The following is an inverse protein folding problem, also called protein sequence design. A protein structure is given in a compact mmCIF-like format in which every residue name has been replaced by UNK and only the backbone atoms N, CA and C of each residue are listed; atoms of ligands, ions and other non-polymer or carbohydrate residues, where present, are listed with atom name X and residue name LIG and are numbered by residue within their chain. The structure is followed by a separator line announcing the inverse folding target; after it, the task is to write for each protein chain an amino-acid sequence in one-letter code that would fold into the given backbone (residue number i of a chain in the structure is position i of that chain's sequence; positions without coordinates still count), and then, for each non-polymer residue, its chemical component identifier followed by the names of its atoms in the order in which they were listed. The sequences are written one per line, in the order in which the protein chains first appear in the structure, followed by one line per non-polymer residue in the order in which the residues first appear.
data_IF_031454455913
#
_entry.id   IF_031454455913
#
_cell.length_a   1.000
_cell.length_b   1.000
_cell.length_c   1.000
_cell.angle_alpha   90.00
_cell.angle_beta   90.00
_cell.angle_gamma   90.00
#
_symmetry.space_group_name_H-M   'P 1'
#
loop_
_entity.id
_entity.type
_entity.pdbx_description
1 polymer ?
#
# COMPACT_ATOMS: atom_id res chain seq x y z
N UNK A 1 -4.17 -0.41 9.24
CA UNK A 1 -4.23 -1.37 10.86
C UNK A 1 -5.60 -1.72 11.46
N UNK A 2 -5.63 -2.30 12.15
CA UNK A 2 -6.37 -2.87 13.07
C UNK A 2 -6.70 -2.72 14.48
N UNK A 3 -7.29 -2.31 14.92
CA UNK A 3 -7.82 -1.88 16.43
C UNK A 3 -8.45 -3.29 17.28
N UNK A 4 -8.26 -2.97 18.63
CA UNK A 4 -8.51 -4.35 19.28
C UNK A 4 -9.80 -4.40 18.97
N UNK A 5 -10.83 -4.07 18.89
CA UNK A 5 -12.49 -4.23 17.90
C UNK A 5 -12.79 -4.49 17.20
N UNK A 6 -11.72 -4.78 16.25
CA UNK A 6 -11.98 -4.74 14.68
C UNK A 6 -12.34 -3.82 13.40
N UNK A 7 -12.47 -2.71 14.78
CA UNK A 7 -12.47 -1.48 13.34
C UNK A 7 -11.32 -1.06 12.57
N UNK A 8 -11.77 -0.33 11.51
CA UNK A 8 -10.39 0.08 10.70
C UNK A 8 -9.72 0.83 11.78
N UNK A 9 -8.52 1.00 11.84
CA UNK A 9 -7.66 2.13 12.58
C UNK A 9 -7.31 2.67 10.90
N UNK A 10 -6.64 4.35 11.66
CA UNK A 10 -6.35 5.43 10.49
C UNK A 10 -5.84 4.89 9.57
N UNK A 11 -5.85 4.99 8.48
CA UNK A 11 -4.72 4.75 7.21
C UNK A 11 -4.60 6.21 6.75
N UNK A 12 -3.03 5.85 6.79
CA UNK A 12 -2.07 6.83 6.44
C UNK A 12 -2.47 7.70 5.11
N UNK A 13 -2.08 8.49 4.78
CA UNK A 13 -1.95 9.31 3.63
C UNK A 13 -1.08 8.77 2.76
N UNK A 14 -1.51 8.26 1.77
CA UNK A 14 0.12 7.82 1.07
C UNK A 14 -0.41 8.38 -0.55
N UNK A 15 0.97 9.45 -1.30
CA UNK A 15 1.09 10.01 -2.37
C UNK A 15 2.20 8.78 -3.42
N UNK A 16 1.76 9.10 -4.62
CA UNK A 16 2.86 9.15 -5.49
C UNK A 16 3.91 10.47 -5.49
N UNK A 17 5.03 10.41 -4.68
CA UNK A 17 6.27 11.67 -4.78
C UNK A 17 6.97 11.52 -5.97
N UNK A 18 7.21 10.71 -6.35
CA UNK A 18 7.67 11.01 -7.76
C UNK A 18 7.45 9.60 -9.01
N UNK A 19 6.89 9.76 -10.12
CA UNK A 19 6.03 8.67 -11.05
C UNK A 19 6.95 7.76 -11.58
N UNK A 20 7.01 6.68 -11.85
CA UNK A 20 7.92 5.23 -12.88
C UNK A 20 8.21 6.78 -14.22
N UNK A 21 9.17 6.10 -15.03
CA UNK A 21 9.13 6.56 -16.10
C UNK A 21 8.61 6.08 -17.37
N UNK A 22 8.46 4.86 -17.14
CA UNK A 22 8.19 3.37 -18.08
C UNK A 22 6.82 2.78 -17.46
N UNK A 23 6.32 3.55 -16.72
CA UNK A 23 4.71 2.68 -16.46
C UNK A 23 3.93 3.87 -15.76
N UNK A 24 2.99 3.48 -14.90
CA UNK A 24 2.04 4.02 -13.78
C UNK A 24 1.79 3.61 -13.23
N UNK A 25 1.61 4.49 -11.49
CA UNK A 25 1.04 3.98 -10.54
C UNK A 25 -0.08 3.95 -9.75
N UNK A 26 -1.36 3.50 -9.82
CA UNK A 26 -2.58 4.14 -9.08
C UNK A 26 -2.77 3.81 -7.79
N UNK A 27 -2.55 4.31 -7.17
CA UNK A 27 -2.88 4.44 -5.43
C UNK A 27 -4.87 3.98 -5.25
N UNK A 28 -5.03 2.61 -5.51
CA UNK A 28 -6.28 1.80 -4.92
C UNK A 28 -6.53 2.10 -3.55
N UNK A 29 -7.84 2.39 -2.89
CA UNK A 29 -8.60 2.68 -1.94
C UNK A 29 -9.80 1.66 -1.64
N UNK A 30 -9.72 0.84 -0.51
CA UNK A 30 -10.72 0.26 -0.56
C UNK A 30 -10.54 -0.71 0.91
N UNK A 31 -10.90 -1.56 0.73
CA UNK A 31 -11.32 -2.94 2.41
C UNK A 31 -10.62 -4.04 1.78
N UNK A 32 -9.76 -4.85 2.92
CA UNK A 32 -9.59 -5.90 2.45
C UNK A 32 -9.59 -6.43 3.92
N UNK A 33 -9.45 -7.97 3.51
CA UNK A 33 -9.51 -9.13 5.00
C UNK A 33 -8.37 -9.18 5.60
N UNK A 34 -7.93 -8.82 6.95
CA UNK A 34 -7.09 -8.70 7.66
C UNK A 34 -6.67 -10.38 7.68
N UNK A 35 -5.15 -11.04 7.87
CA UNK A 35 -4.89 -12.20 8.00
C UNK A 35 -3.84 -11.99 9.58
N UNK A 36 -4.32 -12.84 10.43
CA UNK A 36 -3.79 -13.15 11.63
C UNK A 36 -3.85 -14.74 11.91
N UNK A 37 -2.50 -14.98 11.99
CA UNK A 37 -2.61 -16.66 12.65
C UNK A 37 -3.27 -17.02 14.22
N UNK A 38 -3.10 -18.15 13.66
CA UNK A 38 -3.67 -18.55 14.80
C UNK A 38 -3.16 -18.98 16.09
N UNK A 39 -4.09 -18.34 17.55
CA UNK A 39 -4.01 -17.69 18.55
C UNK A 39 -3.27 -16.18 18.58
N UNK A 40 -3.27 -15.62 17.31
CA UNK A 40 -3.11 -14.09 17.83
C UNK A 40 -3.78 -13.53 18.76
N UNK A 41 -3.76 -12.25 19.22
CA UNK A 41 -5.11 -11.58 19.72
C UNK A 41 -6.23 -11.00 18.74
N UNK A 42 -5.50 -10.86 17.58
CA UNK A 42 -6.39 -10.17 16.72
C UNK A 42 -7.07 -11.21 15.74
N UNK A 43 -6.74 -12.28 15.63
CA UNK A 43 -7.25 -13.75 14.90
C UNK A 43 -8.73 -13.04 14.43
N UNK A 44 -9.47 -12.89 15.76
CA UNK A 44 -11.06 -12.90 15.47
C UNK A 44 -11.54 -11.60 14.63
N UNK A 45 -10.56 -10.92 14.38
CA UNK A 45 -10.44 -10.12 13.48
C UNK A 45 -10.39 -10.61 11.16
N UNK A 46 -10.04 -11.51 11.39
CA UNK A 46 -10.18 -11.85 9.97
C UNK A 46 -11.22 -12.12 9.23
N UNK A 47 -12.52 -12.21 10.38
CA UNK A 47 -13.97 -12.34 9.66
C UNK A 47 -14.24 -10.57 9.22
N UNK A 48 -13.41 -9.40 9.37
CA UNK A 48 -13.91 -8.23 9.54
C UNK A 48 -12.96 -7.63 7.93
N UNK A 49 -13.68 -6.94 7.32
CA UNK A 49 -13.24 -5.98 6.07
C UNK A 49 -12.67 -4.21 6.92
N UNK A 50 -11.29 -4.50 6.63
CA UNK A 50 -10.74 -2.95 6.75
C UNK A 50 -10.27 -2.22 5.93
N UNK A 51 -10.29 -1.00 6.41
CA UNK A 51 -9.88 0.44 5.27
C UNK A 51 -8.13 -0.17 5.10
N UNK A 52 -7.82 0.03 3.35
CA UNK A 52 -6.72 -0.53 3.40
C UNK A 52 -6.44 0.69 2.00
N UNK A 53 -5.30 1.10 1.52
CA UNK A 53 -4.23 1.61 0.77
C UNK A 53 -3.68 0.52 0.08
N UNK A 54 -3.32 0.25 -1.53
CA UNK A 54 -2.73 -0.57 -2.40
C UNK A 54 -2.47 0.30 -3.27
N UNK A 55 -1.34 0.19 -3.97
CA UNK A 55 -0.54 0.52 -5.23
C UNK A 55 -0.25 -0.45 -6.37
N UNK A 56 -1.15 -0.04 -7.30
CA UNK A 56 -1.30 -0.91 -8.99
C UNK A 56 -0.12 -0.42 -9.74
N UNK A 57 0.99 -0.79 -9.91
CA UNK A 57 1.55 -0.73 -11.25
C UNK A 57 1.85 -1.06 -12.33
N UNK A 58 1.13 -0.72 -13.28
CA UNK A 58 1.38 -0.60 -14.97
C UNK A 58 2.57 -0.73 -15.90
N UNK A 59 3.26 -1.35 -16.42
CA UNK A 59 4.49 -1.20 -17.20
C UNK A 59 3.71 -0.52 -18.55
N UNK A 60 4.06 0.49 -19.29
CA UNK A 60 3.78 0.52 -20.96
C UNK A 60 3.99 -0.41 -21.45
N UNK A 61 3.52 -0.60 -22.21
CA UNK A 61 3.22 -2.33 -23.59
C UNK A 61 4.31 -1.67 -24.16
N UNK A 62 5.17 -3.39 -23.79
CA UNK A 62 6.36 -3.65 -24.62
C UNK A 62 7.71 -3.34 -23.45
N UNK A 63 7.57 -2.09 -22.77
CA UNK A 63 8.30 -2.29 -21.60
C UNK A 63 8.92 -3.58 -21.16
N UNK A 64 10.57 -3.56 -20.92
CA UNK A 64 10.99 -4.68 -20.14
C UNK A 64 12.50 -4.12 -19.83
N UNK A 65 12.73 -4.07 -18.24
CA UNK A 65 13.82 -3.55 -17.74
C UNK A 65 13.64 -2.98 -16.59
N UNK A 66 14.72 -1.80 -15.73
CA UNK A 66 13.80 -1.46 -15.03
C UNK A 66 12.97 -0.38 -14.63
N UNK A 67 12.17 -0.14 -13.50
CA UNK A 67 12.01 1.10 -13.65
C UNK A 67 11.80 1.51 -11.82
N UNK A 68 11.45 2.87 -11.71
CA UNK A 68 11.44 3.20 -10.25
C UNK A 68 10.39 3.95 -9.76
N UNK A 69 9.61 4.36 -8.59
CA UNK A 69 8.67 4.69 -8.40
C UNK A 69 9.04 5.25 -6.93
N UNK A 70 8.98 6.43 -6.42
CA UNK A 70 8.71 7.11 -5.45
C UNK A 70 7.71 7.51 -4.08
N UNK A 71 7.11 6.45 -3.38
CA UNK A 71 5.88 6.61 -2.58
C UNK A 71 5.84 7.26 -1.60
N UNK A 72 5.78 8.38 -0.72
CA UNK A 72 5.16 9.21 0.45
C UNK A 72 3.84 8.53 1.31
N UNK A 73 4.12 8.44 2.23
CA UNK A 73 3.46 8.23 3.21
C UNK A 73 3.51 8.68 4.49
N UNK A 74 2.45 9.36 5.10
CA UNK A 74 2.63 10.64 6.30
C UNK A 74 1.72 9.61 7.32
N UNK A 75 1.95 9.51 8.43
CA UNK A 75 1.31 8.81 9.97
C UNK A 75 -0.07 9.93 10.19
N UNK A 76 -1.18 9.26 10.57
CA UNK A 76 -2.38 9.92 10.63
C UNK A 76 -2.44 11.09 12.29
N UNK A 77 -2.26 12.16 11.82
CA UNK A 77 -1.71 13.12 12.82
C UNK A 77 -0.24 13.73 13.22
N UNK A 78 0.60 13.14 11.94
CA UNK A 78 1.92 13.05 12.13
C UNK A 78 2.03 14.58 10.59
N UNK A 79 3.00 15.25 10.92
CA UNK A 79 3.70 16.14 10.00
C UNK A 79 4.75 15.82 9.08
N UNK A 80 4.95 14.39 9.12
CA UNK A 80 6.67 14.35 8.80
C UNK A 80 6.27 12.94 7.55
N UNK A 81 6.48 12.88 6.62
CA UNK A 81 6.57 12.23 5.51
C UNK A 81 7.83 11.65 5.89
N UNK A 82 7.48 9.96 5.68
CA UNK A 82 8.19 8.95 5.30
C UNK A 82 8.30 8.80 3.62
N UNK A 83 9.75 8.37 2.59
CA UNK A 83 9.57 8.54 1.39
C UNK A 83 10.38 7.01 1.23
N UNK A 84 9.42 6.42 0.84
CA UNK A 84 10.10 5.19 -0.11
C UNK A 84 10.36 4.91 -1.04
N UNK A 85 11.57 4.53 -1.91
CA UNK A 85 11.75 4.17 -3.39
C UNK A 85 12.04 2.25 -3.51
N UNK A 86 10.63 2.66 -4.36
CA UNK A 86 10.75 1.16 -5.16
C UNK A 86 10.90 0.73 -6.67
N UNK A 87 12.29 -0.08 -6.25
CA UNK A 87 13.02 -0.32 -7.83
C UNK A 87 11.98 -1.67 -8.32
N UNK A 88 11.48 -1.63 -9.39
CA UNK A 88 10.79 -2.38 -10.48
C UNK A 88 11.45 -3.01 -11.57
N UNK A 89 11.54 -4.38 -11.09
CA UNK A 89 11.97 -5.29 -12.62
C UNK A 89 10.72 -5.61 -13.51
N UNK A 90 10.41 -5.80 -14.99
CA UNK A 90 9.60 -5.68 -15.39
C UNK A 90 10.92 -6.81 -16.56
N UNK A 91 10.14 -8.13 -16.34
CA UNK A 91 10.52 -8.79 -17.25
C UNK A 91 9.63 -9.54 -18.52
N UNK A 92 9.74 -10.44 -19.27
CA UNK A 92 8.84 -11.40 -19.92
C UNK A 92 8.74 -12.05 -19.75
#
# INVERSE_FOLDING_TARGET
MVNPDCSSGKVPDFKVAAAPANGTVDLWRGAVSPFFAQGHSLQKCNVRKIAAVGAFYTSKSGFVGTDKVVVSSKAPGSDVYSYVTVHINVAK
#
